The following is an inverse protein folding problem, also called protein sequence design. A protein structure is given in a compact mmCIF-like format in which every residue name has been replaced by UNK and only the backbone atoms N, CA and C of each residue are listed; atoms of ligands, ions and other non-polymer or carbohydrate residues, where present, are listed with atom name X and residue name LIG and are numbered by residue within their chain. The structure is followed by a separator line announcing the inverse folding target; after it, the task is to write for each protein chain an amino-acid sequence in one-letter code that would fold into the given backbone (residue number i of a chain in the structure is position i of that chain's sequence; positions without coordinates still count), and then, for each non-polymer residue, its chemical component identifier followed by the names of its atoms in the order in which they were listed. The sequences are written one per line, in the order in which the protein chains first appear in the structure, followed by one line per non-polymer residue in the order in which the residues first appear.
data_IF_169959678018
#
_entry.id   IF_169959678018
#
_cell.length_a   1.000
_cell.length_b   1.000
_cell.length_c   1.000
_cell.angle_alpha   90.00
_cell.angle_beta   90.00
_cell.angle_gamma   90.00
#
_symmetry.space_group_name_H-M   'P 1'
#
loop_
_entity.id
_entity.type
_entity.pdbx_description
1 polymer ?
#
# COMPACT_ATOMS: atom_id res chain seq x y z
N UNK A 1 9.00 -12.82 -40.18
CA UNK A 1 7.98 -13.09 -39.65
C UNK A 1 7.53 -11.73 -38.59
N UNK A 2 6.11 -11.67 -39.51
CA UNK A 2 5.51 -10.29 -38.94
C UNK A 2 4.55 -11.01 -37.95
N UNK A 3 4.50 -9.81 -37.09
CA UNK A 3 3.97 -9.42 -35.62
C UNK A 3 3.13 -9.29 -36.09
N UNK A 4 1.73 -9.54 -35.61
CA UNK A 4 0.26 -9.09 -36.04
C UNK A 4 0.13 -8.46 -34.70
N UNK A 5 -0.22 -6.88 -35.15
CA UNK A 5 -0.73 -5.96 -34.42
C UNK A 5 -2.01 -6.39 -33.88
N UNK A 6 -2.62 -6.74 -32.90
CA UNK A 6 -4.26 -6.48 -32.34
C UNK A 6 -4.87 -5.08 -32.43
N UNK A 7 -6.20 -5.44 -33.20
CA UNK A 7 -6.50 -4.74 -33.59
C UNK A 7 -7.46 -3.58 -32.42
N UNK A 8 -6.64 -2.85 -31.62
CA UNK A 8 -7.30 -1.53 -30.88
C UNK A 8 -8.01 -0.63 -32.24
N UNK A 9 -9.01 -0.22 -31.52
CA UNK A 9 -9.35 1.27 -32.29
C UNK A 9 -8.65 2.28 -32.08
N UNK A 10 -8.20 3.04 -33.50
CA UNK A 10 -7.46 4.37 -33.24
C UNK A 10 -7.36 5.54 -32.58
N UNK A 11 -6.80 4.82 -31.26
CA UNK A 11 -6.00 5.89 -29.80
C UNK A 11 -4.45 5.72 -30.24
N UNK A 12 -3.73 6.44 -30.72
CA UNK A 12 -2.58 6.27 -31.35
C UNK A 12 -1.96 5.47 -30.41
N UNK A 13 -0.88 4.47 -31.20
CA UNK A 13 -0.25 3.05 -30.77
C UNK A 13 1.00 3.81 -29.78
N UNK A 14 0.18 4.04 -28.89
CA UNK A 14 1.62 4.25 -27.57
C UNK A 14 2.25 3.12 -27.39
N UNK A 15 3.76 3.42 -28.23
CA UNK A 15 4.79 2.46 -27.81
C UNK A 15 5.36 2.24 -26.84
N UNK A 16 5.26 0.97 -26.38
CA UNK A 16 6.25 0.65 -24.61
C UNK A 16 7.13 1.55 -24.52
N UNK A 17 7.97 1.66 -25.74
CA UNK A 17 9.56 3.14 -25.11
C UNK A 17 8.96 4.20 -24.76
N UNK A 18 7.74 4.62 -25.82
CA UNK A 18 7.17 6.11 -24.75
C UNK A 18 6.58 5.58 -23.78
N UNK A 19 5.98 5.04 -23.01
CA UNK A 19 5.63 4.22 -22.18
C UNK A 19 6.26 4.20 -20.39
N UNK A 20 7.24 4.12 -21.02
CA UNK A 20 8.66 3.50 -19.97
C UNK A 20 9.63 4.95 -20.41
N UNK A 21 9.61 5.61 -20.89
CA UNK A 21 10.15 7.11 -20.62
C UNK A 21 9.92 8.29 -19.70
N UNK A 22 8.64 7.58 -19.17
CA UNK A 22 8.10 8.58 -17.75
C UNK A 22 8.26 7.52 -16.48
N UNK A 23 7.88 8.05 -15.05
CA UNK A 23 7.79 7.10 -14.39
C UNK A 23 5.89 6.93 -14.38
N UNK A 24 6.03 5.50 -13.79
CA UNK A 24 4.70 4.96 -13.89
C UNK A 24 3.61 5.48 -13.18
N UNK A 25 3.90 6.36 -12.26
CA UNK A 25 3.47 7.09 -11.47
C UNK A 25 4.07 8.15 -11.13
N UNK A 26 3.37 9.73 -11.16
CA UNK A 26 3.76 10.96 -10.84
C UNK A 26 2.83 11.53 -10.29
N UNK A 27 2.99 12.30 -9.44
CA UNK A 27 2.12 12.97 -8.34
C UNK A 27 2.69 14.13 -7.50
N UNK A 28 2.68 15.46 -8.26
CA UNK A 28 3.13 16.52 -7.63
C UNK A 28 1.96 18.00 -7.17
N UNK A 29 2.17 17.75 -6.23
CA UNK A 29 1.50 18.78 -5.40
C UNK A 29 -0.10 18.73 -5.04
N UNK A 30 -0.35 17.38 -5.15
CA UNK A 30 -1.44 17.12 -5.28
C UNK A 30 -2.77 17.25 -4.09
N UNK A 31 -3.83 17.51 -4.64
CA UNK A 31 -4.33 18.08 -3.06
C UNK A 31 -5.93 17.62 -3.58
N UNK A 32 -6.69 17.42 -2.45
CA UNK A 32 -8.11 17.51 -2.34
C UNK A 32 -8.97 17.67 -1.14
N UNK A 33 -9.67 18.67 -1.37
CA UNK A 33 -10.90 19.28 -0.69
C UNK A 33 -11.63 18.98 -0.75
N UNK A 34 -12.55 18.35 0.00
CA UNK A 34 -14.12 18.02 -0.05
C UNK A 34 -15.42 19.00 0.05
N UNK A 35 -16.45 19.04 -0.35
CA UNK A 35 -17.63 20.25 0.13
C UNK A 35 -17.25 19.96 1.54
N UNK A 36 -17.74 21.13 2.14
CA UNK A 36 -17.49 21.62 3.81
C UNK A 36 -16.15 21.55 4.49
N UNK A 37 -15.34 21.57 3.34
CA UNK A 37 -13.47 22.13 3.31
C UNK A 37 -13.04 20.80 4.32
N UNK A 38 -12.90 19.62 4.26
CA UNK A 38 -12.25 18.58 4.57
C UNK A 38 -11.62 18.22 3.56
N UNK A 39 -10.16 18.76 4.14
CA UNK A 39 -8.86 18.49 3.13
C UNK A 39 -8.64 17.48 3.38
N UNK A 40 -8.99 16.16 2.37
CA UNK A 40 -8.41 15.03 2.39
C UNK A 40 -6.70 14.74 2.10
N UNK A 41 -6.46 15.24 1.45
CA UNK A 41 -4.99 15.24 0.41
C UNK A 41 -4.62 16.53 0.37
N UNK A 42 -3.02 16.80 1.08
CA UNK A 42 -2.50 18.40 1.32
C UNK A 42 -1.50 18.58 0.76
N UNK A 43 -1.33 18.79 -0.82
CA UNK A 43 -0.42 18.93 -1.29
C UNK A 43 0.89 17.60 -1.27
N UNK A 44 0.91 16.62 -1.83
CA UNK A 44 1.56 15.29 -1.84
C UNK A 44 2.17 15.23 -3.06
N UNK A 45 3.42 15.28 -3.09
CA UNK A 45 4.45 14.60 -4.01
C UNK A 45 5.33 13.28 -3.70
N UNK A 46 4.81 12.19 -5.05
CA UNK A 46 5.73 11.29 -5.33
C UNK A 46 5.98 10.67 -6.44
N UNK A 47 6.90 9.94 -6.81
CA UNK A 47 7.25 8.86 -7.97
C UNK A 47 6.74 7.51 -7.83
N UNK A 48 6.42 6.43 -8.75
CA UNK A 48 6.69 5.34 -8.27
C UNK A 48 7.10 5.05 -9.80
N UNK A 49 7.84 4.29 -9.86
CA UNK A 49 9.29 3.00 -11.38
C UNK A 49 8.50 2.28 -11.79
N UNK A 50 8.68 1.45 -12.90
CA UNK A 50 8.32 0.69 -13.06
C UNK A 50 8.90 -0.07 -12.64
N UNK A 51 7.85 -1.33 -12.82
CA UNK A 51 7.95 -2.39 -12.36
C UNK A 51 7.83 -2.22 -10.51
N UNK A 52 7.90 -0.99 -9.93
CA UNK A 52 7.56 -0.99 -8.47
C UNK A 52 6.51 -1.19 -7.73
N UNK A 53 6.53 -1.84 -6.49
CA UNK A 53 5.55 -2.27 -5.81
C UNK A 53 5.51 -1.28 -4.39
N UNK A 54 4.14 0.25 -4.72
CA UNK A 54 4.80 1.19 -4.34
C UNK A 54 3.57 0.89 -2.90
N UNK A 55 3.47 1.11 -1.63
CA UNK A 55 2.72 1.28 -0.52
C UNK A 55 1.97 2.33 -0.22
N UNK A 56 1.09 2.83 0.16
CA UNK A 56 0.63 3.72 0.60
C UNK A 56 -0.02 3.31 2.51
N UNK A 57 1.18 3.76 3.18
CA UNK A 57 0.09 2.80 4.34
C UNK A 57 -0.03 4.12 5.70
N UNK A 58 -0.79 3.85 6.10
CA UNK A 58 -1.68 4.79 7.34
C UNK A 58 -3.17 4.32 7.80
N UNK A 59 -3.71 4.89 8.86
CA UNK A 59 -4.72 4.37 9.53
C UNK A 59 -5.68 4.55 8.31
N UNK A 60 -7.21 4.51 8.96
CA UNK A 60 -8.49 4.40 8.31
C UNK A 60 -8.20 6.31 8.50
N UNK A 61 -9.41 6.91 7.04
CA UNK A 61 -9.28 8.30 7.12
C UNK A 61 -7.74 9.59 6.85
N UNK A 62 -6.74 8.33 6.45
CA UNK A 62 -5.27 9.48 6.38
C UNK A 62 -5.75 9.85 4.66
N UNK A 63 -6.45 9.52 4.22
CA UNK A 63 -6.60 10.13 2.79
C UNK A 63 -6.17 8.89 1.60
N UNK A 64 -5.85 7.73 2.08
CA UNK A 64 -5.01 6.44 1.16
C UNK A 64 -5.84 6.18 -0.07
N UNK A 65 -7.54 5.94 0.29
CA UNK A 65 -8.31 6.06 -0.84
C UNK A 65 -9.18 7.41 -1.66
N UNK A 66 -8.98 8.41 -1.03
CA UNK A 66 -8.90 9.50 -1.45
C UNK A 66 -7.73 9.66 -2.76
N UNK A 67 -6.71 9.20 -2.41
CA UNK A 67 -5.07 9.49 -3.35
C UNK A 67 -5.38 8.54 -4.63
N UNK A 68 -5.63 6.92 -4.07
CA UNK A 68 -6.26 5.82 -5.32
C UNK A 68 -7.29 6.45 -6.16
N UNK A 69 -8.02 7.10 -5.63
CA UNK A 69 -9.56 7.85 -6.53
C UNK A 69 -9.38 8.76 -7.32
N UNK A 70 -8.03 9.70 -7.29
CA UNK A 70 -7.77 10.67 -8.29
C UNK A 70 -6.52 9.84 -9.38
N UNK A 71 -6.14 8.94 -8.49
CA UNK A 71 -4.90 8.28 -9.40
C UNK A 71 -6.17 7.25 -10.45
N UNK A 72 -6.81 6.71 -10.33
CA UNK A 72 -7.47 6.25 -10.92
C UNK A 72 -8.43 6.64 -11.85
N UNK A 73 -8.94 8.53 -11.77
CA UNK A 73 -9.93 9.23 -12.16
C UNK A 73 -11.25 8.79 -11.76
N UNK A 74 -11.25 8.20 -10.60
CA UNK A 74 -13.21 8.35 -10.09
C UNK A 74 -12.69 9.26 -9.41
N UNK A 75 -12.04 10.17 -9.02
CA UNK A 75 -12.11 11.65 -8.25
C UNK A 75 -11.14 12.48 -8.53
N UNK A 76 -12.01 13.59 -8.96
CA UNK A 76 -11.03 14.60 -9.40
C UNK A 76 -10.18 15.83 -8.35
N UNK A 77 -9.41 15.67 -8.62
CA UNK A 77 -8.11 16.71 -7.61
C UNK A 77 -8.84 17.85 -7.55
N UNK A 78 -8.46 18.89 -6.28
CA UNK A 78 -9.06 20.14 -6.13
C UNK A 78 -7.40 20.47 -7.09
N UNK A 79 -6.23 20.64 -6.50
CA UNK A 79 -4.92 21.04 -7.23
C UNK A 79 -4.04 20.22 -7.46
N UNK A 80 -2.82 20.52 -7.88
CA UNK A 80 -1.63 19.64 -8.69
C UNK A 80 -2.02 18.67 -9.68
N UNK A 81 -1.07 18.49 -10.05
CA UNK A 81 -1.09 17.19 -11.23
C UNK A 81 -0.91 15.72 -10.45
N UNK A 82 -1.30 14.65 -11.12
CA UNK A 82 -1.09 13.19 -11.30
C UNK A 82 -0.94 12.70 -12.50
N UNK A 83 -0.19 11.71 -12.80
CA UNK A 83 0.25 11.21 -14.57
C UNK A 83 0.66 9.92 -13.93
N UNK A 84 0.01 8.89 -14.46
CA UNK A 84 0.50 7.65 -14.87
C UNK A 84 1.06 7.33 -16.58
N UNK A 85 2.02 7.00 -16.40
CA UNK A 85 3.19 6.73 -17.71
C UNK A 85 3.12 7.83 -18.55
N UNK A 86 3.37 8.60 -17.93
CA UNK A 86 3.10 10.28 -18.55
C UNK A 86 1.57 11.30 -18.97
N UNK A 87 0.15 10.01 -19.05
CA UNK A 87 -0.80 10.60 -18.93
C UNK A 87 -1.63 11.48 -17.43
N UNK A 88 -1.74 12.97 -17.94
CA UNK A 88 -2.48 13.63 -16.95
C UNK A 88 -4.17 12.58 -16.45
N UNK A 89 -4.06 12.56 -15.35
CA UNK A 89 -5.24 11.77 -15.01
C UNK A 89 -6.42 12.66 -15.01
N UNK A 90 -6.36 14.14 -14.77
CA UNK A 90 -7.38 15.33 -15.13
C UNK A 90 -8.08 15.41 -16.42
N UNK A 91 -6.59 15.54 -17.01
CA UNK A 91 -6.48 16.24 -19.16
C UNK A 91 -7.16 14.48 -19.73
N UNK A 92 -6.27 13.48 -19.57
CA UNK A 92 -6.28 12.71 -20.70
C UNK A 92 -7.06 10.77 -19.79
N UNK A 93 -7.85 11.22 -18.84
CA UNK A 93 -8.50 10.21 -18.13
C UNK A 93 -8.95 9.43 -18.96
N UNK A 94 -9.39 9.20 -19.94
CA UNK A 94 -9.12 7.86 -20.58
C UNK A 94 -7.63 6.96 -21.43
N UNK A 95 -7.05 8.13 -21.58
CA UNK A 95 -5.24 7.20 -21.49
C UNK A 95 -5.48 6.71 -20.10
N UNK A 96 -4.95 7.30 -19.28
CA UNK A 96 -4.80 6.95 -17.76
C UNK A 96 -5.20 5.58 -17.54
N UNK A 97 -7.17 5.69 -17.57
CA UNK A 97 -7.64 4.39 -17.62
C UNK A 97 -7.47 3.42 -18.46
N UNK A 98 -6.55 3.57 -19.44
CA UNK A 98 -6.48 2.23 -20.50
C UNK A 98 -5.24 1.93 -20.62
N UNK A 99 -4.57 2.71 -19.71
CA UNK A 99 -3.03 1.60 -18.74
C UNK A 99 -2.91 0.93 -17.34
N UNK A 100 -4.50 1.15 -16.50
CA UNK A 100 -4.14 0.89 -15.22
C UNK A 100 -4.95 0.25 -15.21
N UNK A 101 -5.68 -0.31 -13.94
CA UNK A 101 -6.72 -1.21 -13.25
C UNK A 101 -6.98 -0.70 -11.78
N UNK A 102 -8.03 -1.12 -11.13
CA UNK A 102 -8.17 -0.97 -9.74
C UNK A 102 -8.87 -1.94 -9.39
N UNK A 103 -8.51 -2.71 -8.14
CA UNK A 103 -9.15 -3.04 -7.15
C UNK A 103 -9.45 -2.34 -6.13
N UNK A 104 -10.87 -2.05 -5.99
CA UNK A 104 -11.14 -1.48 -4.84
C UNK A 104 -11.89 -2.20 -3.20
N UNK A 105 -11.79 -1.59 -2.41
CA UNK A 105 -12.23 -1.98 -1.35
C UNK A 105 -13.24 -2.81 -1.14
N UNK A 106 -14.55 -2.36 -2.17
CA UNK A 106 -15.57 -3.04 -2.08
C UNK A 106 -15.48 -3.93 -3.40
N UNK A 107 -16.23 -4.99 -2.74
CA UNK A 107 -16.32 -6.13 -4.03
C UNK A 107 -17.21 -5.63 -5.44
N UNK A 108 -16.62 -5.79 -6.51
CA UNK A 108 -17.48 -5.16 -7.84
C UNK A 108 -17.75 -6.17 -8.85
N UNK A 109 -18.23 -7.82 -8.22
CA UNK A 109 -18.20 -8.72 -9.02
C UNK A 109 -19.83 -9.20 -8.76
N UNK A 110 -19.92 -9.45 -9.84
CA UNK A 110 -21.88 -10.01 -9.82
C UNK A 110 -22.12 -10.88 -9.37
N UNK A 111 -22.38 -10.97 -8.52
CA UNK A 111 -22.67 -12.41 -7.35
C UNK A 111 -23.82 -13.63 -8.11
N UNK A 112 -24.58 -12.82 -9.20
CA UNK A 112 -25.35 -13.69 -9.45
C UNK A 112 -24.85 -14.60 -10.97
N UNK A 113 -23.47 -14.02 -11.74
CA UNK A 113 -23.13 -14.35 -12.54
C UNK A 113 -21.82 -15.75 -12.18
N UNK A 114 -21.69 -16.72 -13.26
CA UNK A 114 -20.21 -17.44 -12.81
C UNK A 114 -18.97 -16.42 -12.73
N UNK A 115 -17.81 -16.78 -12.21
CA UNK A 115 -16.88 -16.46 -12.53
C UNK A 115 -15.85 -16.04 -13.64
N UNK A 116 -16.13 -17.19 -14.29
CA UNK A 116 -15.84 -16.88 -16.37
C UNK A 116 -16.87 -16.06 -16.23
N UNK A 117 -17.99 -15.61 -17.00
CA UNK A 117 -19.18 -14.74 -16.69
C UNK A 117 -18.07 -13.36 -16.40
N UNK A 118 -18.16 -13.20 -15.09
CA UNK A 118 -17.95 -11.81 -14.58
C UNK A 118 -16.78 -11.40 -15.16
N UNK A 119 -15.42 -11.91 -15.89
CA UNK A 119 -14.43 -11.89 -16.28
C UNK A 119 -14.48 -11.64 -17.67
N UNK A 120 -15.21 -12.58 -18.76
CA UNK A 120 -15.35 -12.13 -20.05
C UNK A 120 -16.19 -11.16 -20.05
N UNK A 121 -17.33 -10.66 -19.46
CA UNK A 121 -17.67 -9.40 -19.21
C UNK A 121 -17.01 -8.39 -19.35
N UNK A 122 -15.77 -8.11 -18.21
CA UNK A 122 -15.29 -6.98 -18.05
C UNK A 122 -14.36 -7.11 -19.29
N UNK A 123 -13.43 -8.35 -19.74
CA UNK A 123 -12.96 -8.07 -20.78
C UNK A 123 -13.58 -7.62 -22.18
N UNK A 124 -15.03 -7.85 -22.00
CA UNK A 124 -15.67 -7.02 -23.50
C UNK A 124 -15.82 -5.72 -22.87
N UNK A 125 -15.94 -5.13 -22.22
CA UNK A 125 -16.02 -4.06 -21.45
C UNK A 125 -14.62 -3.06 -21.85
N UNK A 126 -13.49 -3.39 -21.56
CA UNK A 126 -12.52 -3.18 -21.88
C UNK A 126 -11.58 -3.35 -23.28
N UNK A 127 -12.42 -4.02 -24.33
CA UNK A 127 -12.64 -4.09 -25.62
C UNK A 127 -11.87 -4.93 -26.40
N UNK A 128 -11.03 -5.76 -24.89
CA UNK A 128 -10.14 -6.99 -25.19
C UNK A 128 -10.90 -8.20 -26.14
N UNK A 129 -10.39 -8.91 -27.10
CA UNK A 129 -10.68 -9.55 -27.98
C UNK A 129 -11.13 -10.95 -27.27
N UNK A 130 -12.05 -11.15 -27.75
CA UNK A 130 -12.47 -12.54 -26.74
C UNK A 130 -11.03 -13.63 -26.88
N UNK A 131 -10.79 -13.95 -27.92
CA UNK A 131 -9.70 -15.21 -27.70
C UNK A 131 -8.75 -15.05 -27.47
N UNK A 132 -8.22 -13.90 -27.41
CA UNK A 132 -7.09 -13.63 -26.15
C UNK A 132 -7.71 -13.09 -24.48
N UNK A 133 -8.24 -12.61 -24.57
CA UNK A 133 -9.25 -12.73 -23.11
C UNK A 133 -9.49 -14.38 -22.69
N UNK A 134 -9.62 -15.23 -23.07
CA UNK A 134 -9.96 -16.80 -22.84
C UNK A 134 -8.63 -17.29 -22.40
N UNK A 135 -7.85 -17.26 -23.12
CA UNK A 135 -6.29 -17.62 -23.28
C UNK A 135 -6.13 -16.92 -21.77
N UNK A 136 -6.08 -15.77 -21.76
CA UNK A 136 -5.47 -15.00 -20.40
C UNK A 136 -6.63 -15.04 -18.85
N UNK A 137 -7.49 -15.29 -19.26
CA UNK A 137 -7.99 -16.30 -18.27
C UNK A 137 -8.06 -17.14 -17.88
N UNK A 138 -7.46 -18.38 -18.49
CA UNK A 138 -6.92 -19.76 -18.47
C UNK A 138 -5.97 -18.98 -16.96
N UNK A 139 -4.80 -18.77 -17.59
CA UNK A 139 -4.08 -18.02 -17.13
C UNK A 139 -3.45 -17.97 -15.84
N UNK A 140 -4.61 -16.29 -15.50
CA UNK A 140 -4.82 -15.55 -14.32
C UNK A 140 -5.44 -16.63 -13.15
N UNK A 141 -6.03 -18.01 -13.69
CA UNK A 141 -6.80 -18.16 -13.32
C UNK A 141 -6.17 -19.71 -12.49
N UNK A 142 -5.26 -19.89 -13.15
CA UNK A 142 -4.20 -21.23 -12.39
C UNK A 142 -3.26 -20.06 -11.80
N UNK A 143 -2.76 -19.44 -11.65
CA UNK A 143 -1.96 -18.56 -11.17
C UNK A 143 -2.16 -18.05 -9.98
N UNK A 144 -3.66 -17.48 -10.04
CA UNK A 144 -4.31 -16.62 -9.05
C UNK A 144 -5.57 -18.06 -7.88
N UNK A 145 -5.36 -19.68 -8.36
CA UNK A 145 -5.85 -20.56 -7.74
C UNK A 145 -7.29 -20.45 -7.58
N UNK A 146 -7.83 -19.90 -8.68
CA UNK A 146 -9.09 -19.81 -9.10
C UNK A 146 -9.94 -20.52 -10.23
N UNK A 147 -8.87 -21.04 -10.75
CA UNK A 147 -9.10 -22.32 -12.14
C UNK A 147 -10.72 -23.24 -11.73
N UNK A 148 -10.92 -23.59 -10.80
CA UNK A 148 -12.36 -25.17 -10.05
C UNK A 148 -13.38 -24.01 -9.84
N UNK A 149 -13.61 -22.72 -9.65
CA UNK A 149 -14.30 -21.87 -9.35
C UNK A 149 -14.82 -21.09 -10.33
N UNK A 150 -14.29 -21.16 -12.11
CA UNK A 150 -14.54 -20.38 -12.96
C UNK A 150 -15.69 -20.56 -13.49
N UNK A 151 -16.70 -21.50 -13.22
CA UNK A 151 -18.03 -21.61 -13.80
C UNK A 151 -19.12 -21.85 -12.85
N UNK A 152 -18.92 -21.73 -11.30
CA UNK A 152 -19.55 -21.54 -10.11
C UNK A 152 -19.91 -20.28 -9.77
N UNK A 153 -21.04 -20.14 -9.46
CA UNK A 153 -21.55 -18.26 -9.70
C UNK A 153 -20.80 -17.79 -7.81
N UNK A 154 -20.88 -16.63 -7.97
CA UNK A 154 -20.04 -15.55 -7.38
C UNK A 154 -20.27 -15.62 -6.20
N UNK A 155 -21.67 -15.80 -6.33
CA UNK A 155 -22.39 -15.57 -4.81
C UNK A 155 -22.12 -16.60 -3.83
N UNK A 156 -21.48 -17.71 -4.46
CA UNK A 156 -21.06 -19.16 -3.35
C UNK A 156 -19.48 -18.93 -2.82
N UNK A 157 -18.81 -17.83 -3.50
CA UNK A 157 -17.67 -17.90 -3.27
C UNK A 157 -17.21 -17.45 -1.71
N UNK A 158 -16.06 -17.79 -0.96
CA UNK A 158 -15.56 -17.24 0.23
C UNK A 158 -14.96 -15.76 0.07
N UNK A 159 -14.56 -14.89 0.99
CA UNK A 159 -14.08 -13.79 0.83
C UNK A 159 -12.39 -14.08 -0.33
N UNK A 160 -11.95 -14.71 0.47
CA UNK A 160 -10.23 -15.14 -0.25
C UNK A 160 -10.74 -15.64 -1.57
N UNK A 161 -11.53 -15.93 -2.25
CA UNK A 161 -11.76 -16.12 -3.78
C UNK A 161 -12.72 -15.37 -4.21
N UNK A 162 -13.57 -14.56 -3.83
CA UNK A 162 -13.66 -13.54 -4.59
C UNK A 162 -12.59 -12.62 -4.84
N UNK A 163 -11.51 -12.15 -4.10
CA UNK A 163 -10.45 -11.29 -3.59
C UNK A 163 -9.85 -11.62 -4.71
N UNK A 164 -9.65 -12.99 -5.32
CA UNK A 164 -8.62 -13.49 -6.08
C UNK A 164 -9.15 -13.14 -7.20
N UNK A 165 -10.69 -13.14 -7.83
CA UNK A 165 -11.57 -13.70 -9.06
C UNK A 165 -11.11 -11.88 -9.30
N UNK A 166 -11.55 -10.54 -8.27
CA UNK A 166 -11.48 -9.56 -8.58
C UNK A 166 -10.18 -9.13 -9.36
N UNK A 167 -8.90 -9.38 -8.30
CA UNK A 167 -7.52 -9.33 -8.84
C UNK A 167 -7.30 -10.17 -10.21
N UNK A 168 -7.92 -11.21 -10.44
CA UNK A 168 -7.69 -11.68 -12.27
C UNK A 168 -8.71 -10.91 -12.90
N UNK A 169 -10.13 -10.33 -12.58
CA UNK A 169 -10.56 -9.04 -13.14
C UNK A 169 -10.07 -7.53 -13.49
N UNK A 170 -9.36 -7.14 -13.08
CA UNK A 170 -8.43 -6.24 -12.64
C UNK A 170 -6.94 -6.52 -13.72
N UNK A 171 -6.79 -7.78 -13.94
CA UNK A 171 -5.85 -7.96 -14.97
C UNK A 171 -5.95 -8.78 -16.55
N UNK A 172 -7.31 -8.94 -16.92
CA UNK A 172 -7.83 -9.33 -18.08
C UNK A 172 -7.50 -8.51 -19.00
N UNK A 173 -7.24 -6.82 -18.66
CA UNK A 173 -7.07 -5.98 -19.43
C UNK A 173 -5.57 -5.34 -19.81
N UNK A 174 -4.16 -6.62 -19.12
CA UNK A 174 -3.34 -6.33 -18.65
C UNK A 174 -2.79 -4.81 -19.10
N UNK A 175 -3.18 -4.53 -17.39
CA UNK A 175 -2.37 -3.08 -16.98
C UNK A 175 -1.17 -2.60 -16.84
N UNK A 176 -0.48 -1.80 -17.45
CA UNK A 176 0.75 -1.09 -16.77
C UNK A 176 0.73 -1.04 -15.38
N UNK A 177 -0.33 -0.23 -15.18
CA UNK A 177 -0.48 -0.14 -13.31
C UNK A 177 -1.46 -0.65 -12.80
N UNK A 178 -1.15 -1.24 -11.80
CA UNK A 178 -2.73 -1.99 -10.95
C UNK A 178 -2.78 -1.31 -9.63
N UNK A 179 -3.76 -0.77 -8.97
CA UNK A 179 -4.13 -0.38 -8.38
C UNK A 179 -4.95 -1.05 -6.98
N UNK A 180 -4.48 -1.27 -5.72
CA UNK A 180 -5.24 -2.56 -5.37
C UNK A 180 -4.84 -1.49 -3.94
N UNK A 181 -6.81 -1.09 -3.64
CA UNK A 181 -7.01 -0.54 -2.33
C UNK A 181 -7.72 -1.46 -1.04
N UNK A 182 -7.05 -1.54 -0.50
CA UNK A 182 -7.15 -2.64 0.97
C UNK A 182 -7.19 -3.82 0.38
N UNK A 183 -5.98 -4.41 -0.07
CA UNK A 183 -6.66 -6.09 -0.93
C UNK A 183 -7.03 -6.87 -0.58
N UNK A 184 -6.90 -6.80 1.26
CA UNK A 184 -6.57 -8.04 1.99
C UNK A 184 -7.64 -7.69 3.23
N UNK A 185 -8.24 -6.56 3.47
CA UNK A 185 -9.04 -6.20 4.73
C UNK A 185 -10.37 -7.46 4.88
N UNK A 186 -10.90 -7.91 5.58
CA UNK A 186 -11.15 -8.26 5.85
C UNK A 186 -11.49 -10.50 5.60
N UNK A 187 -10.35 -10.63 5.55
CA UNK A 187 -9.71 -11.95 4.86
C UNK A 187 -9.12 -12.81 6.21
N UNK A 188 -9.11 -13.59 6.67
CA UNK A 188 -7.97 -14.63 7.59
C UNK A 188 -6.82 -14.41 7.20
N UNK A 189 -5.81 -14.35 8.71
CA UNK A 189 -4.30 -14.39 8.31
C UNK A 189 -3.50 -15.34 7.22
N UNK A 190 -4.48 -16.91 7.02
CA UNK A 190 -3.95 -17.72 6.05
C UNK A 190 -3.98 -17.17 5.26
N UNK A 191 -4.87 -16.63 4.67
CA UNK A 191 -5.69 -16.39 3.31
C UNK A 191 -5.00 -14.98 2.65
N UNK A 192 -4.90 -14.22 3.59
CA UNK A 192 -4.11 -12.86 3.54
C UNK A 192 -2.45 -13.25 3.25
N UNK A 193 -1.80 -13.92 3.54
CA UNK A 193 -0.64 -14.43 3.22
C UNK A 193 -0.51 -14.70 1.93
N UNK A 194 -1.50 -15.75 1.80
CA UNK A 194 -1.58 -16.76 0.41
C UNK A 194 -2.07 -15.73 -0.53
N UNK A 195 -3.13 -14.50 -0.37
CA UNK A 195 -3.23 -13.60 -1.24
C UNK A 195 -1.43 -12.27 -1.68
N UNK A 196 -1.05 -12.09 -0.78
CA UNK A 196 0.01 -11.31 -1.28
C UNK A 196 1.03 -11.89 -1.79
N UNK A 197 1.48 -13.33 -1.64
CA UNK A 197 2.30 -14.09 -2.14
C UNK A 197 1.61 -14.27 -3.87
N UNK A 198 0.62 -14.29 -4.17
CA UNK A 198 -0.08 -14.24 -5.46
C UNK A 198 0.13 -13.03 -6.17
N UNK A 199 0.22 -12.01 -5.07
CA UNK A 199 0.42 -10.56 -6.23
C UNK A 199 1.64 -10.44 -5.99
N UNK A 200 3.01 -11.01 -5.45
CA UNK A 200 4.13 -11.19 -5.22
C UNK A 200 4.61 -11.70 -6.81
N UNK A 201 4.18 -12.73 -6.90
CA UNK A 201 4.20 -13.86 -8.34
C UNK A 201 3.60 -13.16 -9.32
N UNK A 202 2.68 -12.23 -9.45
CA UNK A 202 2.09 -11.60 -10.26
C UNK A 202 3.17 -10.32 -10.85
N UNK A 203 3.27 -9.80 -9.83
CA UNK A 203 4.83 -8.80 -10.33
C UNK A 203 6.21 -9.52 -10.75
N UNK A 204 6.17 -9.95 -10.56
CA UNK A 204 7.46 -11.40 -10.83
C UNK A 204 7.35 -11.45 -12.78
N UNK A 205 6.40 -11.75 -13.10
CA UNK A 205 5.34 -12.32 -14.37
C UNK A 205 5.49 -11.29 -15.60
N UNK A 206 5.35 -10.52 -14.68
CA UNK A 206 4.62 -9.69 -15.50
C UNK A 206 5.54 -8.07 -15.59
N UNK A 207 6.02 -7.81 -14.60
CA UNK A 207 6.70 -6.56 -15.32
C UNK A 207 5.94 -5.11 -14.83
N UNK A 208 4.74 -5.93 -14.52
CA UNK A 208 4.00 -4.71 -13.41
C UNK A 208 4.21 -3.93 -12.34
N UNK A 209 3.83 -2.63 -12.82
CA UNK A 209 3.49 -1.74 -11.40
C UNK A 209 2.54 -1.90 -10.63
N UNK A 210 2.58 -2.07 -9.22
CA UNK A 210 2.14 -1.67 -8.07
C UNK A 210 1.59 -0.47 -6.94
N UNK A 211 0.70 -0.44 -7.12
CA UNK A 211 0.55 0.38 -5.89
C UNK A 211 -0.44 0.45 -5.30
N UNK A 212 -0.61 0.04 -3.58
CA UNK A 212 -1.62 -0.60 -2.24
C UNK A 212 -1.81 0.43 -1.59
N UNK A 213 -3.13 0.56 -1.30
CA UNK A 213 -2.96 1.03 0.08
C UNK A 213 -3.02 -0.31 0.66
N UNK A 214 -2.40 0.00 2.13
CA UNK A 214 -2.79 -0.72 3.72
C UNK A 214 -2.49 -0.47 4.58
N UNK A 215 -3.04 -0.35 6.00
CA UNK A 215 -3.12 0.00 7.71
C UNK A 215 -2.51 -1.77 8.59
N UNK A 216 -1.89 -2.58 7.26
CA UNK A 216 -1.14 -3.23 7.98
C UNK A 216 0.38 -3.43 7.43
N UNK A 217 1.26 -3.28 8.16
CA UNK A 217 2.49 -2.83 8.40
C UNK A 217 3.20 -4.14 7.93
N UNK A 218 2.85 -5.49 8.39
CA UNK A 218 3.28 -6.93 7.81
C UNK A 218 3.04 -6.86 6.24
N UNK A 219 1.98 -6.49 5.81
CA UNK A 219 2.15 -6.46 4.51
C UNK A 219 3.00 -5.54 3.31
N UNK A 220 2.71 -4.17 4.11
CA UNK A 220 3.99 -3.71 3.28
C UNK A 220 5.22 -3.52 3.72
N UNK A 221 5.76 -4.38 4.57
CA UNK A 221 7.22 -4.65 4.51
C UNK A 221 7.65 -5.87 4.23
N UNK A 222 6.37 -7.15 3.59
CA UNK A 222 6.72 -8.14 2.89
C UNK A 222 6.55 -7.59 1.22
N UNK A 223 6.28 -6.85 0.72
CA UNK A 223 5.48 -6.69 -0.67
C UNK A 223 5.95 -5.06 -1.17
N UNK A 224 6.25 -4.21 -0.38
CA UNK A 224 6.64 -2.73 -0.76
C UNK A 224 8.07 -2.67 -1.20
N UNK A 225 8.24 -2.66 -2.36
CA UNK A 225 9.28 -1.91 -2.24
C UNK A 225 9.97 -0.13 -1.55
N UNK A 226 9.03 0.33 -1.97
CA UNK A 226 9.11 1.52 -1.22
C UNK A 226 7.38 1.81 -0.43
N UNK A 227 7.85 2.51 1.06
CA UNK A 227 6.02 3.33 1.15
C UNK A 227 6.22 4.56 1.58
N UNK A 228 5.19 4.73 1.38
CA UNK A 228 5.06 6.02 1.82
C UNK A 228 3.81 6.15 2.72
N UNK A 229 4.37 7.09 4.10
CA UNK A 229 3.69 6.80 5.53
C UNK A 229 2.72 7.99 5.21
N UNK A 230 1.33 7.80 5.42
CA UNK A 230 0.18 8.76 4.79
C UNK A 230 -0.10 9.10 6.93
N UNK A 231 -0.33 10.23 6.77
CA UNK A 231 -1.14 10.88 7.94
C UNK A 231 -1.88 11.94 7.88
N UNK A 232 -3.15 11.97 8.02
CA UNK A 232 -3.71 13.29 7.86
C UNK A 232 -3.58 14.14 6.65
N UNK A 233 -3.54 13.57 5.82
CA UNK A 233 -3.56 13.59 4.34
C UNK A 233 -2.36 14.13 3.62
N UNK A 234 -1.33 13.56 4.28
CA UNK A 234 0.48 14.31 4.22
C UNK A 234 0.93 13.08 4.18
N UNK A 235 2.15 13.06 3.44
CA UNK A 235 2.64 11.90 3.18
C UNK A 235 4.50 12.79 4.34
N UNK A 236 4.25 11.73 5.82
CA UNK A 236 5.10 12.09 6.38
C UNK A 236 6.90 11.23 6.93
N UNK A 237 6.45 10.17 5.74
CA UNK A 237 7.92 9.69 5.82
C UNK A 237 7.61 8.87 3.97
N UNK A 238 8.72 8.43 3.89
CA UNK A 238 8.90 8.02 2.01
C UNK A 238 9.73 7.37 1.53
N UNK A 239 10.44 5.62 2.04
CA UNK A 239 11.47 5.34 1.90
C UNK A 239 11.53 3.43 1.41
N UNK A 240 12.63 2.71 1.62
CA UNK A 240 12.00 1.55 1.54
C UNK A 240 11.97 0.94 2.96
N UNK A 241 10.97 -0.01 3.05
CA UNK A 241 11.23 -0.68 4.53
C UNK A 241 12.06 -0.53 5.69
N UNK A 242 13.21 -0.97 5.08
CA UNK A 242 14.00 -1.30 5.60
C UNK A 242 15.09 0.06 5.95
N UNK A 243 14.91 1.18 5.10
CA UNK A 243 15.76 2.61 5.58
C UNK A 243 14.44 3.02 6.44
N UNK A 244 13.15 2.98 6.99
CA UNK A 244 12.81 3.45 7.44
C UNK A 244 12.47 3.05 8.96
N UNK A 245 13.10 1.40 9.12
CA UNK A 245 13.37 0.56 9.87
C UNK A 245 14.47 1.14 10.51
N UNK A 246 15.82 1.49 10.02
CA UNK A 246 17.34 1.68 10.47
C UNK A 246 16.92 3.00 11.26
N UNK A 247 16.41 3.95 10.73
CA UNK A 247 16.06 5.23 11.00
C UNK A 247 15.62 5.31 13.06
N UNK A 248 15.16 3.68 13.38
CA UNK A 248 14.92 3.59 14.47
C UNK A 248 16.00 2.40 15.37
N UNK A 249 17.18 1.74 14.68
CA UNK A 249 18.25 1.81 15.08
C UNK A 249 17.87 -0.06 14.92
N UNK A 250 18.73 -0.46 16.19
CA UNK A 250 18.78 -2.23 15.96
C UNK A 250 17.90 -3.15 16.86
N UNK A 251 17.19 -2.38 17.86
CA UNK A 251 16.16 -2.49 18.60
C UNK A 251 15.80 -1.97 19.45
N UNK A 252 14.43 -1.84 19.92
CA UNK A 252 13.72 -0.91 20.83
C UNK A 252 13.51 -1.65 22.58
N UNK A 253 14.09 -1.15 23.69
CA UNK A 253 13.36 -0.92 24.76
C UNK A 253 12.26 -0.29 25.33
N UNK A 254 10.90 -1.36 25.48
CA UNK A 254 9.92 -0.58 26.10
C UNK A 254 10.18 -0.67 27.49
N UNK A 255 9.45 0.41 28.43
CA UNK A 255 9.64 0.68 29.66
C UNK A 255 8.39 0.85 30.07
N UNK A 256 7.42 0.50 30.97
CA UNK A 256 6.51 0.80 31.69
C UNK A 256 6.90 1.68 32.58
N UNK A 257 6.76 3.08 32.89
CA UNK A 257 7.56 3.89 34.18
C UNK A 257 6.66 4.22 35.19
N UNK A 258 6.93 4.70 35.94
CA UNK A 258 6.09 4.81 37.67
C UNK A 258 6.55 6.35 37.64
N UNK A 259 5.96 7.22 37.27
CA UNK A 259 6.34 8.73 37.40
C UNK A 259 5.37 9.70 36.42
N UNK A 260 5.99 10.87 36.18
CA UNK A 260 6.03 11.92 35.00
C UNK A 260 6.99 11.49 33.99
N UNK A 261 6.34 11.17 32.93
CA UNK A 261 7.40 10.49 31.60
C UNK A 261 8.72 11.57 31.22
N UNK A 262 8.24 12.99 31.84
CA UNK A 262 9.02 14.13 30.97
C UNK A 262 10.68 14.00 32.01
N UNK A 263 10.33 13.26 33.44
CA UNK A 263 11.52 12.70 34.23
C UNK A 263 12.76 11.56 33.48
N UNK A 264 11.75 10.73 33.24
CA UNK A 264 12.56 9.63 32.78
C UNK A 264 13.01 9.68 31.70
N UNK A 265 12.21 10.60 30.69
CA UNK A 265 13.47 10.75 29.11
C UNK A 265 14.37 11.77 29.83
N UNK A 266 14.63 12.53 30.76
CA UNK A 266 15.95 13.91 30.83
C UNK A 266 17.11 12.68 31.35
N UNK A 267 16.18 11.93 32.55
CA UNK A 267 17.34 11.09 32.99
C UNK A 267 17.96 9.95 32.01
N UNK A 268 17.28 9.35 31.04
CA UNK A 268 17.64 8.91 29.88
C UNK A 268 19.02 9.64 29.36
N UNK A 269 18.55 10.89 29.05
CA UNK A 269 18.97 11.35 28.20
C UNK A 269 20.83 12.25 29.04
N UNK A 270 20.60 12.42 30.21
CA UNK A 270 21.54 12.20 31.16
C UNK A 270 22.40 11.68 31.56
N UNK A 271 22.50 10.26 31.07
CA UNK A 271 22.91 8.96 30.61
C UNK A 271 23.41 8.87 29.52
N UNK A 272 23.64 9.45 28.47
CA UNK A 272 23.97 8.99 26.76
C UNK A 272 22.62 8.40 26.19
N UNK A 273 21.89 8.00 26.22
CA UNK A 273 20.59 6.74 25.92
C UNK A 273 20.20 7.76 24.84
N UNK A 274 19.53 7.87 23.70
CA UNK A 274 18.99 8.71 22.38
C UNK A 274 17.42 9.23 23.11
N UNK A 275 17.33 9.98 24.21
CA UNK A 275 16.22 10.39 24.66
C UNK A 275 15.62 11.29 23.24
N UNK A 276 16.20 11.65 22.47
CA UNK A 276 15.74 12.64 21.27
C UNK A 276 14.82 11.81 20.03
N UNK A 277 14.95 10.27 20.33
CA UNK A 277 14.69 9.57 19.65
C UNK A 277 13.32 8.47 20.22
N UNK A 278 13.31 8.69 21.77
CA UNK A 278 12.18 7.85 22.60
C UNK A 278 11.29 8.56 22.39
N UNK A 279 9.88 7.69 22.66
CA UNK A 279 8.67 8.20 22.09
C UNK A 279 7.73 7.40 23.18
N UNK A 280 6.45 8.03 23.33
CA UNK A 280 5.28 7.33 24.16
C UNK A 280 4.63 6.95 23.54
N UNK A 281 3.94 5.61 24.17
CA UNK A 281 2.55 5.12 23.50
C UNK A 281 1.74 4.54 25.17
N UNK A 282 1.00 5.59 25.29
CA UNK A 282 0.16 5.50 26.68
C UNK A 282 0.90 5.41 27.97
N UNK A 283 1.02 4.45 28.50
CA UNK A 283 2.06 4.51 30.01
C UNK A 283 3.57 3.96 29.67
N UNK A 284 3.81 3.65 27.87
CA UNK A 284 5.21 2.63 27.91
C UNK A 284 6.38 3.68 27.25
N UNK A 285 6.98 4.07 27.75
CA UNK A 285 7.68 4.44 26.95
C UNK A 285 9.08 3.99 26.15
N UNK A 286 9.41 4.08 24.67
CA UNK A 286 10.05 3.45 23.75
C UNK A 286 10.97 3.80 23.24
N UNK A 287 11.99 3.41 23.49
CA UNK A 287 13.96 3.77 23.50
C UNK A 287 14.34 3.27 22.29
N UNK A 288 14.53 3.88 21.02
CA UNK A 288 15.69 3.41 20.02
C UNK A 288 16.94 2.51 20.34
N UNK A 289 17.48 1.91 20.38
CA UNK A 289 18.92 1.10 20.67
C UNK A 289 19.63 1.37 19.27
N UNK A 290 20.54 2.42 19.07
CA UNK A 290 21.49 2.03 17.94
C UNK A 290 22.39 1.67 18.06
N UNK A 291 23.79 2.14 19.34
CA UNK A 291 24.66 1.26 19.58
C UNK A 291 24.91 0.54 20.65
N UNK A 292 24.18 1.05 21.56
CA UNK A 292 23.96 0.03 22.85
C UNK A 292 23.60 -0.70 22.96
N UNK A 293 23.86 -2.06 23.80
CA UNK A 293 22.84 -3.21 24.42
C UNK A 293 21.75 -2.92 24.91
N UNK A 294 20.74 -3.28 25.31
CA UNK A 294 19.31 -3.62 25.88
C UNK A 294 19.62 -3.27 27.08
N UNK A 295 20.89 -4.38 27.36
CA UNK A 295 21.53 -4.35 29.08
C UNK A 295 21.98 -3.01 29.66
N UNK A 296 23.11 -2.28 28.64
CA UNK A 296 23.28 -0.71 29.15
C UNK A 296 22.52 -0.15 29.26
N UNK A 297 20.85 0.11 28.51
CA UNK A 297 20.04 0.78 28.58
C UNK A 297 19.21 0.35 30.10
N UNK A 298 18.78 -0.90 30.07
CA UNK A 298 18.67 -0.82 31.48
C UNK A 298 18.92 -0.52 32.00
N UNK A 299 20.30 -0.87 32.66
CA UNK A 299 21.54 -0.50 33.71
C UNK A 299 21.47 1.47 33.81
N UNK A 300 21.12 2.19 32.77
CA UNK A 300 21.54 3.35 32.80
C UNK A 300 20.09 3.70 33.38
N UNK A 301 18.53 3.16 33.52
CA UNK A 301 17.37 3.42 33.96
C UNK A 301 17.36 3.30 35.16
N UNK A 302 17.78 2.44 35.67
CA UNK A 302 18.11 1.67 36.87
C UNK A 302 19.15 2.15 37.69
N UNK A 303 20.13 2.90 37.38
CA UNK A 303 20.87 3.63 37.76
C UNK A 303 19.81 5.32 38.30
N UNK A 304 19.46 5.73 36.82
CA UNK A 304 18.50 7.13 37.74
C UNK A 304 17.46 6.83 38.61
N UNK A 305 17.32 5.59 38.95
CA UNK A 305 16.33 5.67 40.39
C UNK A 305 15.05 5.58 39.73
N UNK A 306 14.59 5.11 38.39
CA UNK A 306 13.57 4.76 37.99
C UNK A 306 12.76 3.73 38.86
N UNK A 307 11.32 3.91 39.23
CA UNK A 307 10.58 2.42 38.94
C UNK A 307 10.10 2.32 37.51
N UNK A 308 10.32 1.01 37.50
CA UNK A 308 10.17 0.60 36.11
C UNK A 308 8.75 -1.04 36.59
N UNK A 309 7.79 -0.74 36.19
CA UNK A 309 6.52 -2.15 36.39
C UNK A 309 7.22 -3.27 35.06
N UNK A 310 7.95 -3.10 34.03
CA UNK A 310 7.81 -3.52 33.03
C UNK A 310 8.95 -3.30 32.10
N UNK A 311 10.08 -4.08 31.77
CA UNK A 311 11.19 -3.98 31.00
C UNK A 311 10.65 -4.66 29.71
N UNK A 312 10.75 -4.54 28.74
CA UNK A 312 10.96 -5.92 27.36
C UNK A 312 11.50 -5.23 26.17
N UNK A 313 12.23 -5.72 25.25
CA UNK A 313 13.30 -5.41 23.96
C UNK A 313 12.35 -6.26 23.00
N UNK A 314 12.31 -5.92 21.92
CA UNK A 314 12.29 -6.18 20.60
C UNK A 314 12.39 -5.40 19.53
N UNK A 315 12.41 -6.24 17.99
CA UNK A 315 12.95 -5.48 17.03
C UNK A 315 11.83 -4.28 16.70
N UNK A 316 12.25 -3.23 16.05
CA UNK A 316 11.57 -2.09 15.59
C UNK A 316 10.67 -2.94 14.41
N UNK A 317 9.17 -1.72 14.19
CA UNK A 317 8.48 -2.31 13.33
C UNK A 317 7.92 -1.17 12.31
N UNK A 318 7.38 -0.95 11.52
CA UNK A 318 6.63 0.01 10.73
C UNK A 318 5.97 0.74 11.29
N UNK A 319 5.33 0.27 12.68
CA UNK A 319 4.31 0.88 13.17
C UNK A 319 5.06 1.81 14.51
N UNK A 320 6.11 1.47 14.87
CA UNK A 320 7.29 2.20 15.43
C UNK A 320 7.94 3.67 14.57
N UNK A 321 7.78 3.46 13.59
CA UNK A 321 8.18 4.63 12.89
C UNK A 321 6.70 5.64 12.92
N UNK A 322 5.96 4.78 12.14
CA UNK A 322 4.50 5.55 12.40
C UNK A 322 3.88 6.55 13.65
N UNK A 323 4.50 6.03 14.95
CA UNK A 323 3.78 6.21 15.78
C UNK A 323 5.20 7.21 16.58
N UNK A 324 6.36 6.86 15.95
CA UNK A 324 7.33 8.18 15.87
C UNK A 324 7.05 9.09 15.49
N UNK A 325 6.72 9.26 13.96
CA UNK A 325 6.47 10.31 12.93
C UNK A 325 5.11 11.30 14.13
N UNK A 326 4.24 10.12 14.19
CA UNK A 326 2.76 10.86 14.59
C UNK A 326 2.67 11.56 16.14
N UNK A 327 2.92 10.49 16.78
CA UNK A 327 2.49 10.45 18.39
C UNK A 327 1.47 9.63 18.07
N UNK A 328 0.47 9.09 17.45
CA UNK A 328 -0.36 8.17 17.25
C UNK A 328 -0.46 7.19 16.65
N UNK A 329 -0.83 5.60 17.17
CA UNK A 329 -1.23 4.60 16.61
C UNK A 329 -1.67 4.30 15.69
N UNK A 330 -1.79 3.45 14.55
CA UNK A 330 -1.97 3.02 13.67
C UNK A 330 -3.60 2.75 13.84
N UNK A 331 -3.66 2.02 14.90
CA UNK A 331 -4.81 1.27 15.65
C UNK A 331 -5.42 2.08 16.31
N UNK A 332 -5.42 3.20 16.49
CA UNK A 332 -5.98 4.05 17.66
C UNK A 332 -6.73 5.12 16.74
N UNK A 333 -6.68 5.13 15.68
CA UNK A 333 -7.06 6.36 14.75
C UNK A 333 -8.33 5.60 13.88
N UNK A 334 -8.77 4.42 14.43
CA UNK A 334 -10.19 3.25 13.61
C UNK A 334 -11.21 3.62 14.09
#
# INVERSE_FOLDING_TARGET
MATQTNGRHDTDVITAAALLAAPAVEVDQLTKTYPGGVEAVKGIDFRVAHGEVFGLLGPNGAGKSTMIGMLTTTIKPSSGTARLAGFDVARQPLRARGISSVVFQEAVLDRGLSGRANLELHARLWGVQMGFAKQRIAELADTLGVGELLDRAVGSYSGGERRRLEIARALVSEPHVLFLDEPTVGLDPRIRIELLDAIGGLREREEMTIVLTTHYLDEAQRLCDRVAIVHSGEIVALDTPKALLSGLGTGLVELRVHGEMSVALAALGAHGIAAEDAFVVGSTLTVPLHDESAGDAIAAINRAGLSTSSISTRQPTLDDVYLRLTGDGIAAAA
#
